data_IF_365340639063
#
_entry.id   IF_365340639063
#
_cell.length_a   1.000
_cell.length_b   1.000
_cell.length_c   1.000
_cell.angle_alpha   90.00
_cell.angle_beta   90.00
_cell.angle_gamma   90.00
#
_symmetry.space_group_name_H-M   'P 1'
#
loop_
_entity.id
_entity.type
_entity.pdbx_description
1 polymer ?
#
# COMPACT_ATOMS: atom_id res chain seq x y z
N UNK A 1 -53.85 3.30 23.41
CA UNK A 1 -52.45 3.08 21.95
C UNK A 1 -50.97 3.44 23.41
N UNK A 2 -50.62 2.56 23.35
CA UNK A 2 -49.47 2.83 24.41
C UNK A 2 -48.41 3.56 24.11
N UNK A 3 -48.21 4.96 24.67
CA UNK A 3 -47.81 6.09 24.82
C UNK A 3 -46.06 5.47 24.66
N UNK A 4 -45.23 4.39 25.21
CA UNK A 4 -44.70 3.89 25.16
C UNK A 4 -43.77 3.16 23.73
N UNK A 5 -44.71 2.66 23.09
CA UNK A 5 -44.51 1.88 21.59
C UNK A 5 -44.12 3.08 20.01
N UNK A 6 -44.26 4.42 20.87
CA UNK A 6 -43.95 5.05 19.54
C UNK A 6 -42.62 5.52 19.80
N UNK A 7 -41.90 6.22 21.03
CA UNK A 7 -40.10 6.84 20.92
C UNK A 7 -39.41 5.56 21.11
N UNK A 8 -40.07 3.87 21.60
CA UNK A 8 -38.92 3.02 21.24
C UNK A 8 -39.02 2.36 19.71
N UNK A 9 -39.64 2.59 18.65
CA UNK A 9 -40.26 2.38 17.26
C UNK A 9 -39.25 3.21 16.82
N UNK A 10 -39.32 4.45 16.93
CA UNK A 10 -38.50 5.71 16.41
C UNK A 10 -36.92 5.33 16.91
N UNK A 11 -36.30 5.11 17.87
CA UNK A 11 -35.12 4.96 18.26
C UNK A 11 -34.28 3.58 17.65
N UNK A 12 -35.53 2.29 17.25
CA UNK A 12 -34.62 1.21 16.24
C UNK A 12 -35.15 1.86 14.82
N UNK A 13 -35.39 2.60 14.55
CA UNK A 13 -35.57 3.04 13.29
C UNK A 13 -34.19 4.07 12.92
N UNK A 14 -33.87 5.03 13.99
CA UNK A 14 -32.79 6.15 14.27
C UNK A 14 -31.75 4.89 14.14
N UNK A 15 -31.45 3.92 15.08
CA UNK A 15 -30.34 3.28 14.97
C UNK A 15 -30.18 2.70 14.05
N UNK A 16 -31.11 1.78 13.11
CA UNK A 16 -30.77 1.23 12.04
C UNK A 16 -30.46 2.41 11.04
N UNK A 17 -30.74 3.26 10.83
CA UNK A 17 -30.37 4.13 9.80
C UNK A 17 -29.16 4.65 9.90
N UNK A 18 -28.43 4.96 11.53
CA UNK A 18 -27.48 5.24 11.45
C UNK A 18 -26.79 4.21 11.56
N UNK A 19 -26.54 3.09 11.78
CA UNK A 19 -26.07 1.59 11.33
C UNK A 19 -25.71 1.28 9.78
N UNK A 20 -26.62 1.69 9.12
CA UNK A 20 -26.83 1.62 7.53
C UNK A 20 -25.66 2.76 6.92
N UNK A 21 -25.89 4.03 7.32
CA UNK A 21 -25.13 5.38 7.16
C UNK A 21 -23.96 4.86 7.25
N UNK A 22 -23.72 4.68 8.40
CA UNK A 22 -22.15 4.01 8.51
C UNK A 22 -21.80 2.93 7.95
N UNK A 23 -22.30 1.94 7.66
CA UNK A 23 -21.47 0.66 7.13
C UNK A 23 -21.45 1.08 5.57
N UNK A 24 -22.22 1.78 5.22
CA UNK A 24 -22.01 2.39 3.50
C UNK A 24 -20.75 3.80 3.32
N UNK A 25 -20.08 3.86 4.37
CA UNK A 25 -19.51 5.05 3.96
C UNK A 25 -18.45 4.75 3.34
N UNK A 26 -17.83 5.93 2.51
CA UNK A 26 -17.22 5.76 1.29
C UNK A 26 -15.54 5.88 2.68
N UNK A 27 -15.05 4.56 2.00
CA UNK A 27 -13.46 4.67 2.04
C UNK A 27 -12.84 5.71 1.41
N UNK A 28 -11.87 6.52 2.56
CA UNK A 28 -11.25 7.86 2.30
C UNK A 28 -9.88 6.81 2.45
N UNK A 29 -9.16 7.44 0.92
CA UNK A 29 -7.41 7.12 0.99
C UNK A 29 -6.88 8.11 2.44
N UNK A 30 -5.98 7.14 3.52
CA UNK A 30 -4.95 7.72 3.84
C UNK A 30 -3.87 8.31 3.07
N UNK A 31 -3.80 9.96 3.15
CA UNK A 31 -3.09 10.74 2.60
C UNK A 31 -2.37 11.23 4.13
N UNK A 32 -2.17 11.10 4.65
CA UNK A 32 -1.62 12.11 5.99
C UNK A 32 -0.47 11.04 6.68
N UNK A 33 -0.21 10.31 5.57
CA UNK A 33 1.40 9.38 5.72
C UNK A 33 2.64 10.29 5.22
N UNK A 34 3.17 10.79 6.35
CA UNK A 34 4.49 11.74 5.88
C UNK A 34 5.43 10.61 6.00
N UNK A 35 6.45 10.92 4.74
CA UNK A 35 7.40 9.94 4.46
C UNK A 35 8.92 10.28 5.12
N UNK A 36 9.85 9.81 5.74
CA UNK A 36 11.29 10.34 5.99
C UNK A 36 11.90 11.12 5.05
N UNK A 37 11.79 10.84 3.77
CA UNK A 37 12.28 11.47 2.25
C UNK A 37 11.22 11.61 1.86
N UNK A 38 11.40 12.78 0.72
CA UNK A 38 10.30 12.86 -0.35
C UNK A 38 10.50 12.23 -1.68
N UNK A 39 10.38 11.03 -1.44
CA UNK A 39 11.13 10.27 -2.98
C UNK A 39 9.77 10.40 -3.66
N UNK A 40 9.49 10.38 -4.86
CA UNK A 40 8.95 10.81 -5.85
C UNK A 40 8.91 9.74 -6.86
N UNK A 41 7.75 9.24 -7.14
CA UNK A 41 7.61 7.91 -8.07
C UNK A 41 7.38 8.56 -9.35
N UNK A 42 6.82 9.66 -9.57
CA UNK A 42 6.92 9.71 -10.53
C UNK A 42 7.99 10.30 -11.48
N UNK A 43 9.27 10.75 -10.77
CA UNK A 43 10.12 11.09 -11.18
C UNK A 43 11.26 10.01 -11.83
N UNK A 44 10.99 8.91 -10.56
CA UNK A 44 11.60 7.58 -11.06
C UNK A 44 11.15 6.77 -12.38
N UNK A 45 9.84 6.60 -12.12
CA UNK A 45 8.94 5.40 -12.51
C UNK A 45 8.72 6.09 -14.22
N UNK A 46 7.38 6.94 -13.86
CA UNK A 46 6.91 8.22 -14.99
C UNK A 46 7.77 8.57 -15.61
N UNK A 47 8.33 9.65 -15.09
CA UNK A 47 9.79 10.43 -16.40
C UNK A 47 11.03 9.30 -16.60
N UNK A 48 11.85 8.95 -15.74
CA UNK A 48 12.68 8.36 -15.99
C UNK A 48 12.45 6.53 -16.10
N UNK A 49 11.67 6.18 -16.52
CA UNK A 49 10.76 5.28 -16.58
C UNK A 49 11.82 3.58 -16.05
N UNK A 50 12.39 3.98 -14.89
CA UNK A 50 12.51 2.79 -14.49
C UNK A 50 11.75 1.66 -13.96
N UNK A 51 11.84 0.46 -14.63
CA UNK A 51 11.09 -0.45 -13.69
C UNK A 51 10.80 -0.59 -12.46
N UNK A 52 9.30 -0.75 -12.20
CA UNK A 52 9.00 -0.99 -10.68
C UNK A 52 9.50 -1.81 -9.94
N UNK A 53 10.25 -3.18 -10.84
CA UNK A 53 10.68 -4.52 -10.23
C UNK A 53 12.42 -4.09 -10.12
N UNK A 54 12.84 -3.28 -10.52
CA UNK A 54 14.29 -2.67 -10.34
C UNK A 54 14.61 -2.03 -8.88
N UNK A 55 13.31 -1.67 -8.64
CA UNK A 55 13.52 -1.38 -6.83
C UNK A 55 13.06 -2.49 -5.77
N UNK A 56 11.66 -2.87 -6.25
CA UNK A 56 11.13 -3.97 -5.54
C UNK A 56 11.25 -5.15 -6.20
N UNK A 57 12.76 -5.81 -6.05
CA UNK A 57 13.08 -6.53 -6.78
C UNK A 57 12.32 -8.01 -6.14
N UNK A 58 11.93 -8.05 -4.89
CA UNK A 58 11.80 -9.17 -4.49
C UNK A 58 9.63 -9.33 -4.64
N UNK A 59 9.17 -8.38 -5.48
CA UNK A 59 7.94 -8.77 -5.92
C UNK A 59 7.45 -9.46 -6.65
N UNK A 60 8.62 -10.03 -7.64
CA UNK A 60 8.65 -11.41 -8.25
C UNK A 60 8.98 -13.07 -7.48
N UNK A 61 9.76 -12.87 -6.47
CA UNK A 61 10.14 -13.76 -5.92
C UNK A 61 10.01 -14.32 -4.57
N UNK A 62 9.42 -13.10 -3.49
CA UNK A 62 8.98 -13.28 -2.78
C UNK A 62 7.66 -12.85 -2.38
N UNK A 63 7.05 -13.19 -0.86
CA UNK A 63 5.91 -12.76 -0.14
C UNK A 63 6.01 -11.08 -0.28
N UNK A 64 6.70 -10.33 -0.05
CA UNK A 64 7.24 -8.73 0.22
C UNK A 64 7.31 -8.65 -0.95
N UNK A 65 7.07 -7.70 -1.23
CA UNK A 65 8.15 -6.64 -2.63
C UNK A 65 9.00 -6.24 -2.11
N UNK A 66 9.44 -5.87 -0.69
CA UNK A 66 10.51 -4.85 -0.06
C UNK A 66 10.19 -3.84 -0.28
N UNK A 67 10.92 -2.64 0.30
CA UNK A 67 11.40 -1.38 -0.11
C UNK A 67 13.24 -1.39 -0.05
N UNK A 68 13.54 -0.94 -1.42
CA UNK A 68 14.66 -1.26 -1.78
C UNK A 68 16.05 -0.54 -0.71
N UNK A 69 17.04 -1.01 -0.49
CA UNK A 69 18.12 -0.90 0.78
C UNK A 69 18.63 0.43 0.38
N UNK A 70 19.33 1.41 0.78
CA UNK A 70 19.50 2.46 0.47
C UNK A 70 21.25 2.60 -0.84
N UNK A 71 22.19 1.36 -0.35
CA UNK A 71 22.61 0.94 -1.59
C UNK A 71 21.98 1.17 -3.23
N UNK A 72 20.79 0.82 -3.18
CA UNK A 72 20.09 0.57 -4.55
C UNK A 72 20.05 2.68 -5.10
N UNK A 73 19.74 3.33 -4.00
CA UNK A 73 19.85 4.71 -4.33
C UNK A 73 21.34 5.58 -4.57
N UNK A 74 21.79 5.03 -4.07
CA UNK A 74 23.73 5.53 -3.79
C UNK A 74 24.14 5.28 -5.45
N UNK A 75 23.71 3.86 -5.78
CA UNK A 75 23.96 3.48 -6.98
C UNK A 75 24.33 4.03 -8.13
N UNK A 76 23.07 5.39 -8.39
CA UNK A 76 22.82 6.11 -8.87
C UNK A 76 23.08 7.28 -8.62
N UNK A 77 22.48 7.93 -7.48
CA UNK A 77 23.27 8.99 -6.90
C UNK A 77 24.29 9.90 -6.65
N UNK A 78 24.76 8.30 -6.52
CA UNK A 78 26.39 8.67 -6.13
C UNK A 78 26.06 8.89 -4.12
N UNK A 79 27.39 8.40 -3.43
CA UNK A 79 27.75 8.80 -1.70
C UNK A 79 28.50 9.83 -1.41
N UNK A 80 28.74 10.64 -2.30
CA UNK A 80 29.82 11.70 -2.16
C UNK A 80 29.07 12.74 -1.81
N UNK A 81 29.29 14.19 -1.27
CA UNK A 81 28.94 15.59 -0.99
C UNK A 81 29.12 16.20 -2.56
N UNK A 82 29.76 15.81 -3.25
CA UNK A 82 29.90 16.49 -4.43
C UNK A 82 28.90 15.00 -5.39
N UNK A 83 28.01 15.41 -5.73
CA UNK A 83 27.73 14.69 -7.27
C UNK A 83 26.24 13.81 -6.26
N UNK A 84 26.46 13.94 -4.87
CA UNK A 84 25.36 13.30 -4.41
C UNK A 84 24.32 14.14 -3.93
N UNK A 85 23.02 13.74 -4.02
CA UNK A 85 21.82 14.26 -3.16
C UNK A 85 21.68 14.13 -1.62
N UNK A 86 21.48 15.23 -1.21
CA UNK A 86 21.38 15.70 -0.06
C UNK A 86 20.32 14.30 1.28
N UNK A 87 18.98 13.84 0.85
CA UNK A 87 18.49 12.70 1.17
C UNK A 87 18.61 11.42 1.51
N UNK A 88 19.58 11.13 0.56
CA UNK A 88 20.08 9.89 -0.17
C UNK A 88 21.68 9.82 0.72
N UNK A 89 22.69 11.11 0.37
CA UNK A 89 23.67 10.36 1.47
C UNK A 89 23.75 11.24 2.46
N UNK A 90 22.89 12.21 3.07
CA UNK A 90 22.60 11.80 4.77
C UNK A 90 22.44 10.55 5.33
N UNK A 91 21.45 9.56 4.74
CA UNK A 91 20.73 8.72 5.02
C UNK A 91 21.86 7.23 5.05
N UNK A 92 22.63 7.86 3.97
CA UNK A 92 24.05 6.78 3.49
C UNK A 92 24.81 7.24 4.70
N UNK A 93 25.31 8.18 5.17
CA UNK A 93 26.10 8.46 6.19
C UNK A 93 26.13 8.68 7.55
N UNK A 94 24.81 8.52 7.89
CA UNK A 94 24.04 7.95 9.07
C UNK A 94 24.37 6.41 10.04
N UNK A 95 25.42 6.48 10.61
CA UNK A 95 25.84 5.29 10.98
C UNK A 95 25.50 4.80 12.32
N UNK A 96 24.31 6.08 12.79
CA UNK A 96 23.59 5.50 13.92
C UNK A 96 22.57 4.83 13.52
N UNK A 97 21.87 4.77 12.04
CA UNK A 97 20.76 3.87 11.82
C UNK A 97 22.46 2.79 10.84
N UNK A 98 21.33 1.31 10.86
CA UNK A 98 22.30 0.42 10.30
C UNK A 98 22.46 1.48 8.61
N UNK A 99 23.21 1.34 7.83
CA UNK A 99 23.51 1.66 6.98
C UNK A 99 22.82 1.36 5.66
N UNK A 100 21.94 0.98 5.92
CA UNK A 100 21.23 -0.30 4.82
C UNK A 100 19.90 0.29 4.86
N UNK A 101 19.62 0.60 5.46
CA UNK A 101 17.48 1.04 5.23
C UNK A 101 17.28 2.63 6.10
N UNK A 102 16.61 3.31 5.30
CA UNK A 102 15.40 4.59 5.60
C UNK A 102 14.34 3.91 6.50
N UNK A 103 13.57 4.29 7.53
CA UNK A 103 12.52 3.27 7.79
C UNK A 103 11.54 4.06 7.49
N UNK A 104 10.90 3.80 6.41
CA UNK A 104 9.41 3.91 5.38
C UNK A 104 8.76 3.57 6.27
N UNK A 105 7.46 5.19 6.56
CA UNK A 105 6.53 4.14 6.81
C UNK A 105 5.38 3.87 5.90
N UNK A 106 4.18 2.72 5.89
CA UNK A 106 4.10 1.91 5.46
C UNK A 106 2.43 2.36 4.88
N UNK A 107 2.34 2.55 3.56
CA UNK A 107 1.32 3.32 3.31
C UNK A 107 0.00 2.35 2.69
N UNK A 108 0.19 0.96 2.33
CA UNK A 108 -0.57 -0.36 2.50
C UNK A 108 -0.55 -1.31 3.96
N UNK A 109 -1.60 -1.63 4.58
CA UNK A 109 -1.34 -2.71 5.50
C UNK A 109 -2.16 -3.62 5.26
N UNK A 110 -2.17 -4.44 5.52
CA UNK A 110 -2.94 -5.73 6.09
C UNK A 110 -3.21 -6.40 7.11
N UNK A 111 -4.69 -7.08 7.47
CA UNK A 111 -4.34 -7.62 9.13
C UNK A 111 -3.27 -8.53 9.25
N UNK A 112 -3.09 -9.13 10.21
CA UNK A 112 -1.77 -10.00 10.23
C UNK A 112 -2.21 -11.56 10.37
N UNK A 113 -3.62 -11.62 10.44
CA UNK A 113 -4.24 -13.01 10.09
C UNK A 113 -4.44 -12.84 8.32
N UNK A 114 -4.25 -12.07 8.05
CA UNK A 114 -4.41 -12.33 6.11
C UNK A 114 -2.90 -12.18 5.59
N UNK A 115 -2.36 -13.69 4.90
CA UNK A 115 -1.19 -14.00 4.41
C UNK A 115 -1.73 -12.78 2.56
N UNK A 116 -0.81 -12.22 2.29
CA UNK A 116 -0.58 -11.78 0.81
C UNK A 116 0.66 -11.82 0.23
N UNK A 117 0.97 -12.51 -0.87
CA UNK A 117 2.18 -13.00 -1.10
C UNK A 117 2.20 -12.38 -2.99
N UNK A 118 3.65 -11.70 -2.52
CA UNK A 118 3.44 -10.59 -4.03
C UNK A 118 3.84 -11.71 -5.41
N UNK A 119 4.39 -12.56 -5.14
CA UNK A 119 5.27 -13.79 -6.52
C UNK A 119 4.13 -14.64 -7.26
N UNK A 120 2.55 -15.10 -6.43
CA UNK A 120 2.03 -15.34 -7.95
C UNK A 120 1.21 -14.54 -8.46
N UNK A 121 1.04 -13.61 -7.33
CA UNK A 121 -0.15 -12.65 -8.36
C UNK A 121 0.83 -12.02 -9.62
N UNK A 122 2.67 -11.58 -9.49
CA UNK A 122 3.08 -10.76 -10.28
C UNK A 122 3.43 -11.76 -11.29
N UNK A 123 3.42 -13.21 -10.79
CA UNK A 123 3.58 -14.36 -12.02
C UNK A 123 1.87 -14.62 -12.81
N UNK A 124 0.92 -14.17 -12.34
CA UNK A 124 -0.22 -14.27 -12.97
C UNK A 124 -0.44 -13.27 -14.08
N UNK A 125 0.47 -11.87 -13.99
CA UNK A 125 0.38 -11.23 -14.80
C UNK A 125 -0.52 -9.77 -14.58
N UNK A 126 -0.63 -9.82 -12.81
CA UNK A 126 -1.52 -9.09 -12.41
C UNK A 126 -0.48 -7.39 -12.67
N UNK A 127 -0.63 -6.19 -13.02
CA UNK A 127 -0.01 -5.23 -13.06
C UNK A 127 0.06 -4.61 -11.84
N UNK A 128 1.33 -3.74 -11.22
CA UNK A 128 1.47 -3.47 -10.14
C UNK A 128 -0.09 -2.19 -9.73
N UNK A 129 -0.10 -1.54 -11.07
CA UNK A 129 -1.16 -0.38 -10.79
C UNK A 129 -2.57 -1.43 -10.67
N UNK A 130 -2.90 -2.24 -10.98
CA UNK A 130 -4.19 -2.76 -10.10
C UNK A 130 -4.68 -2.70 -9.08
N UNK A 131 -3.00 -3.04 -8.10
CA UNK A 131 -4.04 -2.80 -6.69
C UNK A 131 -3.35 -1.69 -6.00
N UNK A 132 -2.14 -0.98 -6.84
CA UNK A 132 -1.16 0.37 -6.27
C UNK A 132 -2.02 1.57 -7.21
N UNK A 133 -2.50 1.84 -8.22
CA UNK A 133 -3.34 2.77 -8.81
C UNK A 133 -1.39 3.39 -9.72
N UNK A 134 -1.92 4.50 -10.24
CA UNK A 134 -1.03 4.97 -11.18
C UNK A 134 0.15 5.38 -10.09
N UNK A 135 1.33 4.63 -9.87
CA UNK A 135 2.53 5.53 -8.83
C UNK A 135 3.29 6.13 -9.27
N UNK A 136 3.37 5.86 -11.19
CA UNK A 136 4.23 6.20 -11.71
C UNK A 136 4.10 7.44 -12.05
N UNK A 137 2.59 8.16 -11.50
CA UNK A 137 2.32 9.98 -11.75
C UNK A 137 2.45 10.15 -10.17
N UNK A 138 2.75 9.38 -9.00
CA UNK A 138 2.93 9.86 -7.70
C UNK A 138 4.43 10.44 -7.33
N UNK A 139 3.95 12.03 -6.83
CA UNK A 139 5.46 12.49 -6.08
C UNK A 139 5.07 11.63 -4.53
N UNK A 140 4.05 11.89 -4.22
CA UNK A 140 4.23 10.90 -2.53
C UNK A 140 2.96 10.14 -3.12
N UNK A 141 3.15 8.57 -2.63
CA UNK A 141 2.10 7.54 -2.50
C UNK A 141 1.26 7.89 -1.68
N UNK A 142 -0.13 7.70 -2.32
CA UNK A 142 -1.07 7.50 -1.29
C UNK A 142 -1.96 5.94 -1.72
N UNK A 143 -2.84 5.42 -1.03
CA UNK A 143 -3.35 4.49 -1.32
C UNK A 143 -4.65 5.05 -2.14
N UNK A 144 -4.98 4.23 -3.50
CA UNK A 144 -6.02 4.63 -4.71
C UNK A 144 -6.84 3.64 -4.16
N UNK A 145 -6.48 2.44 -4.35
CA UNK A 145 -7.72 1.28 -3.98
C UNK A 145 -7.95 1.35 -2.60
N UNK A 146 -8.62 0.41 -2.11
CA UNK A 146 -9.30 0.08 -0.66
C UNK A 146 -8.84 -1.51 -0.98
N UNK A 147 -7.53 -2.21 -0.55
CA UNK A 147 -7.52 -3.93 -0.47
C UNK A 147 -8.12 -4.16 0.64
N UNK A 148 -9.27 -4.64 0.18
CA UNK A 148 -9.98 -5.64 1.50
C UNK A 148 -10.75 -6.90 1.08
N UNK A 149 -11.36 -7.73 1.95
CA UNK A 149 -11.59 -9.05 1.57
C UNK A 149 -12.72 -8.86 0.01
N UNK A 150 -13.70 -8.22 -0.19
CA UNK A 150 -14.22 -8.21 -1.12
C UNK A 150 -13.51 -7.38 -2.46
N UNK A 151 -12.65 -6.64 -2.30
CA UNK A 151 -11.60 -6.38 -3.44
C UNK A 151 -10.82 -7.75 -4.08
N UNK A 152 -10.41 -8.45 -2.66
CA UNK A 152 -9.77 -10.09 -3.13
C UNK A 152 -10.56 -10.97 -4.04
N UNK A 153 -11.57 -11.08 -3.15
CA UNK A 153 -12.53 -12.17 -3.44
C UNK A 153 -12.84 -11.61 -5.19
N UNK A 154 -13.50 -10.69 -4.96
CA UNK A 154 -13.99 -10.07 -6.84
C UNK A 154 -12.81 -10.60 -7.94
N UNK A 155 -11.70 -9.66 -7.89
CA UNK A 155 -10.78 -10.30 -8.55
C UNK A 155 -10.15 -11.55 -8.69
N UNK A 156 -10.37 -12.31 -7.57
CA UNK A 156 -9.84 -14.10 -7.88
C UNK A 156 -11.18 -14.10 -8.27
N UNK A 157 -12.62 -13.99 -8.03
CA UNK A 157 -13.54 -14.87 -9.02
C UNK A 157 -13.53 -14.65 -10.55
N UNK A 158 -13.43 -13.00 -10.98
CA UNK A 158 -12.56 -12.51 -12.26
C UNK A 158 -11.91 -13.78 -12.96
N UNK A 159 -10.61 -14.06 -12.15
CA UNK A 159 -9.27 -14.75 -12.57
C UNK A 159 -9.66 -16.05 -12.53
N UNK A 160 -10.50 -16.61 -11.73
CA UNK A 160 -11.01 -18.06 -11.89
C UNK A 160 -9.44 -18.28 -10.82
N UNK A 161 -8.93 -17.46 -10.05
CA UNK A 161 -8.16 -17.60 -8.82
C UNK A 161 -8.92 -18.18 -7.40
N UNK A 162 -7.85 -19.08 -7.29
CA UNK A 162 -8.54 -19.59 -5.73
C UNK A 162 -9.16 -18.56 -4.57
N UNK A 163 -10.01 -19.27 -3.85
CA UNK A 163 -10.82 -18.51 -2.75
C UNK A 163 -11.08 -19.35 -1.50
N UNK A 164 -9.90 -20.26 -1.53
CA UNK A 164 -9.92 -21.08 -0.10
C UNK A 164 -9.49 -20.00 0.71
N UNK A 165 -10.14 -20.08 2.54
CA UNK A 165 -9.93 -19.45 3.38
C UNK A 165 -8.15 -19.75 3.61
N UNK A 166 -7.85 -20.71 3.63
CA UNK A 166 -6.82 -21.39 4.45
C UNK A 166 -5.61 -20.66 3.28
N UNK A 167 -5.69 -19.77 2.12
CA UNK A 167 -4.77 -19.50 1.20
C UNK A 167 -4.31 -18.54 1.66
N UNK A 168 -5.59 -17.42 2.46
CA UNK A 168 -5.72 -16.02 2.53
C UNK A 168 -5.43 -15.62 4.04
N UNK A 169 -5.59 -16.81 4.78
CA UNK A 169 -6.02 -16.85 5.93
C UNK A 169 -5.01 -17.52 6.73
N UNK A 170 -4.09 -17.26 7.95
CA UNK A 170 -3.77 -18.20 9.24
C UNK A 170 -4.77 -18.15 10.56
#
# INVERSE_FOLDING_TARGET
>A
MNRTLLPLAALLLLSGVSVIAVSQRPWLPRSDVVQPVPFSHRVHAGINKIPCEYCHEYARRSDNAGVPPIARCVGCHGSGTTGGIEPVTRAWNDHRQPPFEIRWNRVYTLPDFVRFTHRPHIHAGVACQHCHGPVETMDRVVPVVEINMGFCVECHTQRQATLDCVACHH
#
